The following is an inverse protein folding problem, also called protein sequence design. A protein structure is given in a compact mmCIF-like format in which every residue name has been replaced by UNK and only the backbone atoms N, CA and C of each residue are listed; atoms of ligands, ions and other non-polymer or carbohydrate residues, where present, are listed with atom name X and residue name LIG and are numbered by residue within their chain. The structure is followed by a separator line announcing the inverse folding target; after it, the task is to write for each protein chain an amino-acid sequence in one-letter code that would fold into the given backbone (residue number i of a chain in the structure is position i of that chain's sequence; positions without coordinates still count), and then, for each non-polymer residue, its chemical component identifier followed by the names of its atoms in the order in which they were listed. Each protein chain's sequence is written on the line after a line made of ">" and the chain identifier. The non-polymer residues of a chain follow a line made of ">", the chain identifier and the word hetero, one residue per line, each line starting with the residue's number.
data_IF_723579012336
#
_entry.id   IF_723579012336
#
_cell.length_a   1.000
_cell.length_b   1.000
_cell.length_c   1.000
_cell.angle_alpha   90.00
_cell.angle_beta   90.00
_cell.angle_gamma   90.00
#
_symmetry.space_group_name_H-M   'P 1'
#
loop_
_entity.id
_entity.type
_entity.pdbx_description
1 polymer ?
#
# COMPACT_ATOMS: atom_id res chain seq x y z
N UNK A 1 19.24 -12.23 13.22
CA UNK A 1 18.39 -11.92 11.44
C UNK A 1 17.46 -12.64 11.02
N UNK A 2 16.04 -13.37 11.69
CA UNK A 2 15.20 -14.25 11.14
C UNK A 2 14.30 -13.58 10.13
N UNK A 3 14.51 -13.98 8.96
CA UNK A 3 13.73 -13.98 7.79
C UNK A 3 13.09 -15.11 7.89
N UNK A 4 11.43 -14.95 7.88
CA UNK A 4 10.56 -16.02 8.19
C UNK A 4 9.33 -15.49 8.46
N UNK A 5 8.78 -15.34 7.58
CA UNK A 5 7.48 -16.46 7.42
C UNK A 5 7.40 -16.67 5.56
N UNK A 6 7.49 -18.05 5.28
CA UNK A 6 7.23 -18.44 3.67
C UNK A 6 5.77 -19.15 3.82
N UNK A 7 4.44 -18.76 3.36
CA UNK A 7 3.81 -19.43 3.41
C UNK A 7 3.31 -19.63 1.50
N UNK A 8 3.35 -21.27 0.82
CA UNK A 8 3.14 -21.46 -0.31
C UNK A 8 1.34 -21.89 -0.12
N UNK A 9 1.11 -21.87 -1.03
CA UNK A 9 -0.17 -22.78 -1.81
C UNK A 9 -1.83 -22.71 -1.08
N UNK A 10 -2.53 -22.36 -1.72
CA UNK A 10 -3.05 -23.19 -2.96
C UNK A 10 -4.01 -21.86 -4.33
N UNK A 11 -3.34 -22.12 -5.26
CA UNK A 11 -4.30 -22.39 -6.45
C UNK A 11 -5.51 -22.90 -6.20
N UNK A 12 -6.66 -22.18 -6.20
CA UNK A 12 -8.14 -22.87 -6.79
C UNK A 12 -9.10 -22.10 -7.62
N UNK A 13 -9.09 -22.23 -8.90
CA UNK A 13 -9.75 -22.00 -9.69
C UNK A 13 -10.89 -21.61 -9.55
N UNK A 14 -11.63 -20.40 -9.39
CA UNK A 14 -13.09 -20.23 -9.48
C UNK A 14 -13.74 -19.31 -10.35
N UNK A 15 -13.77 -19.91 -11.27
CA UNK A 15 -14.89 -18.70 -12.12
C UNK A 15 -16.12 -18.80 -11.32
N UNK A 16 -15.94 -17.06 -11.35
CA UNK A 16 -17.31 -16.37 -11.25
C UNK A 16 -18.45 -15.26 -11.78
N UNK A 17 -19.15 -15.69 -13.02
CA UNK A 17 -19.62 -14.92 -13.82
C UNK A 17 -20.65 -13.90 -12.77
N UNK A 18 -20.34 -12.51 -13.83
CA UNK A 18 -21.16 -11.43 -13.37
C UNK A 18 -22.58 -11.23 -12.73
N UNK A 19 -22.51 -10.43 -12.25
CA UNK A 19 -24.16 -10.36 -11.68
C UNK A 19 -23.93 -8.54 -10.86
N UNK A 20 -24.19 -7.31 -11.77
CA UNK A 20 -23.85 -5.74 -10.59
C UNK A 20 -25.20 -6.28 -10.23
N UNK A 21 -25.11 -6.52 -8.70
CA UNK A 21 -25.95 -5.78 -7.47
C UNK A 21 -25.37 -5.31 -6.59
N UNK A 22 -25.56 -3.68 -5.88
CA UNK A 22 -25.36 -3.22 -5.19
C UNK A 22 -25.20 -3.95 -3.75
N UNK A 23 -24.77 -4.92 -3.56
CA UNK A 23 -24.92 -5.53 -1.89
C UNK A 23 -25.10 -4.14 -0.81
N UNK A 24 -26.10 -3.49 -0.74
CA UNK A 24 -26.65 -3.32 0.47
C UNK A 24 -25.66 -3.20 2.00
N UNK A 25 -24.68 -4.11 2.03
CA UNK A 25 -23.99 -4.57 3.02
C UNK A 25 -22.49 -4.02 3.18
N UNK A 26 -22.41 -3.88 1.59
CA UNK A 26 -20.87 -3.18 1.48
C UNK A 26 -20.64 -2.17 2.37
N UNK A 27 -19.06 -1.86 2.70
CA UNK A 27 -18.39 -0.91 3.25
C UNK A 27 -18.87 0.51 2.52
N UNK A 28 -19.39 1.27 3.24
CA UNK A 28 -19.54 3.06 2.47
C UNK A 28 -17.80 3.53 1.75
N UNK A 29 -17.76 3.97 1.32
CA UNK A 29 -16.28 4.81 1.21
C UNK A 29 -15.69 5.81 2.21
N UNK A 30 -14.61 6.10 2.43
CA UNK A 30 -14.36 7.18 3.48
C UNK A 30 -14.18 8.89 2.90
N UNK A 31 -14.46 9.61 3.39
CA UNK A 31 -14.76 11.20 3.09
C UNK A 31 -13.86 12.21 3.36
N UNK A 32 -13.31 11.62 4.19
CA UNK A 32 -11.64 12.34 4.91
C UNK A 32 -10.52 11.37 5.29
N UNK A 33 -9.56 11.73 5.14
CA UNK A 33 -8.53 10.69 5.07
C UNK A 33 -8.28 9.92 6.36
N UNK A 34 -8.67 11.04 7.51
CA UNK A 34 -8.22 10.60 9.05
C UNK A 34 -9.53 9.34 9.11
N UNK A 35 -10.63 9.48 8.59
CA UNK A 35 -11.83 8.59 8.30
C UNK A 35 -11.34 7.50 7.48
N UNK A 36 -10.63 7.35 6.65
CA UNK A 36 -10.00 6.67 5.61
C UNK A 36 -9.12 5.46 6.43
N UNK A 37 -8.33 6.30 7.51
CA UNK A 37 -7.11 5.78 8.19
C UNK A 37 -7.65 5.40 9.52
N UNK A 38 -8.66 6.03 10.12
CA UNK A 38 -9.07 5.30 11.43
C UNK A 38 -10.31 3.62 10.87
N UNK A 39 -10.63 3.97 9.92
CA UNK A 39 -11.35 2.96 9.80
C UNK A 39 -10.04 1.61 9.38
N UNK A 40 -9.46 1.63 8.45
CA UNK A 40 -8.56 0.55 7.91
C UNK A 40 -7.91 0.55 9.23
N UNK A 41 -7.35 0.80 10.12
CA UNK A 41 -6.80 0.47 11.54
C UNK A 41 -7.83 0.00 12.21
N UNK A 42 -9.38 -0.12 12.35
CA UNK A 42 -10.17 -1.21 13.12
C UNK A 42 -10.46 -2.34 12.12
N UNK A 43 -10.29 -2.08 10.89
CA UNK A 43 -10.92 -2.87 10.11
C UNK A 43 -9.30 -3.78 10.30
N UNK A 44 -8.31 -3.66 10.33
CA UNK A 44 -7.22 -4.39 10.73
C UNK A 44 -7.07 -5.40 12.17
N UNK A 45 -7.41 -4.36 12.87
CA UNK A 45 -8.06 -4.87 14.10
C UNK A 45 -8.57 -6.45 14.16
N UNK A 46 -9.96 -6.10 13.51
CA UNK A 46 -10.72 -7.45 13.39
C UNK A 46 -10.34 -8.30 12.17
N UNK A 47 -9.32 -8.46 11.35
CA UNK A 47 -9.11 -8.97 9.92
C UNK A 47 -10.32 -8.43 9.25
N UNK A 48 -11.24 -7.76 9.14
CA UNK A 48 -12.01 -7.35 7.95
C UNK A 48 -11.93 -6.84 6.84
N UNK A 49 -11.46 -8.14 5.66
CA UNK A 49 -11.02 -7.89 4.40
C UNK A 49 -12.02 -7.23 3.65
N UNK A 50 -13.52 -7.15 3.92
CA UNK A 50 -14.53 -6.41 3.21
C UNK A 50 -14.07 -5.13 3.60
N UNK A 51 -14.06 -4.62 4.42
CA UNK A 51 -13.43 -3.15 4.90
C UNK A 51 -12.30 -2.79 4.49
N UNK A 52 -11.59 -3.83 4.47
CA UNK A 52 -9.82 -3.50 4.18
C UNK A 52 -9.94 -2.84 2.49
N UNK A 53 -10.75 -3.72 1.84
CA UNK A 53 -10.24 -3.63 0.24
C UNK A 53 -11.06 -2.07 -0.35
N UNK A 54 -12.12 -1.47 0.40
CA UNK A 54 -12.63 -0.25 0.38
C UNK A 54 -11.59 0.42 0.78
N UNK A 55 -11.14 0.92 2.07
CA UNK A 55 -10.15 1.31 2.85
C UNK A 55 -9.17 1.25 2.13
N UNK A 56 -8.46 0.71 1.10
CA UNK A 56 -6.90 0.19 0.82
C UNK A 56 -6.88 0.63 -0.69
N UNK A 57 -5.75 1.16 -0.92
CA UNK A 57 -6.10 1.60 -2.23
C UNK A 57 -5.21 0.10 -3.02
N UNK A 58 -5.74 -0.71 -4.34
CA UNK A 58 -5.89 -1.60 -4.31
C UNK A 58 -4.58 -2.20 -5.23
N UNK A 59 -4.19 -1.49 -6.13
CA UNK A 59 -3.12 -1.40 -7.10
C UNK A 59 -1.53 -1.14 -6.35
N UNK A 60 -1.24 -0.50 -5.24
CA UNK A 60 -0.42 -0.61 -4.27
C UNK A 60 -0.26 -1.61 -3.61
N UNK A 61 -1.43 -1.79 -3.09
CA UNK A 61 -1.72 -2.79 -2.38
C UNK A 61 -0.61 -4.30 -3.02
N UNK A 62 -1.40 -4.89 -4.43
CA UNK A 62 -1.05 -5.61 -5.18
C UNK A 62 0.47 -5.33 -5.80
N UNK A 63 0.83 -4.69 -5.85
CA UNK A 63 2.45 -4.52 -5.94
C UNK A 63 3.42 -4.84 -4.92
N UNK A 64 2.63 -4.58 -3.98
CA UNK A 64 3.41 -4.77 -2.36
C UNK A 64 3.51 -5.83 -2.34
N UNK A 65 2.75 -6.53 -2.16
CA UNK A 65 2.41 -8.22 -2.17
C UNK A 65 2.89 -8.97 -3.57
N UNK A 66 3.17 -8.52 -4.48
CA UNK A 66 3.73 -9.06 -5.45
C UNK A 66 5.17 -8.73 -4.85
N UNK A 67 5.82 -8.19 -4.60
CA UNK A 67 7.25 -7.59 -4.46
C UNK A 67 7.76 -8.95 -3.05
N UNK A 68 6.79 -8.52 -1.54
CA UNK A 68 6.93 -9.15 -0.98
C UNK A 68 7.32 -11.02 -0.96
N UNK A 69 6.14 -11.29 -2.00
CA UNK A 69 6.65 -12.92 -2.10
C UNK A 69 6.91 -12.88 -3.65
N UNK A 70 7.71 -11.84 -3.96
CA UNK A 70 8.71 -12.31 -5.39
C UNK A 70 8.03 -12.73 -6.39
N UNK A 71 6.93 -12.15 -6.69
CA UNK A 71 6.04 -12.70 -8.12
C UNK A 71 6.99 -11.98 -9.14
N UNK A 72 6.35 -12.64 -10.09
CA UNK A 72 6.82 -12.16 -11.33
C UNK A 72 5.87 -10.93 -11.98
N UNK A 73 6.43 -10.29 -12.70
CA UNK A 73 5.73 -9.09 -13.02
C UNK A 73 4.20 -9.45 -13.81
N UNK A 74 4.20 -10.25 -14.55
CA UNK A 74 3.01 -11.09 -14.80
C UNK A 74 1.76 -12.15 -14.11
N UNK A 75 2.29 -12.03 -12.68
CA UNK A 75 1.63 -12.33 -11.49
C UNK A 75 1.05 -11.58 -10.72
N UNK A 76 2.03 -10.12 -10.71
CA UNK A 76 1.30 -8.67 -10.29
C UNK A 76 0.54 -8.08 -11.33
N UNK A 77 0.71 -8.28 -12.12
CA UNK A 77 -0.48 -7.41 -13.29
C UNK A 77 -1.47 -8.55 -13.16
N UNK A 78 -1.66 -9.92 -13.09
CA UNK A 78 -3.01 -10.38 -12.68
C UNK A 78 -3.37 -10.27 -11.15
N UNK A 79 -2.68 -9.83 -10.05
CA UNK A 79 -3.48 -9.41 -8.92
C UNK A 79 -3.83 -7.91 -8.75
N UNK A 80 -3.42 -7.02 -9.79
CA UNK A 80 -3.93 -6.19 -10.25
C UNK A 80 -4.95 -5.67 -11.00
N UNK A 81 -5.24 -6.87 -12.22
CA UNK A 81 -6.40 -6.42 -13.18
C UNK A 81 -7.82 -7.58 -12.13
N UNK A 82 -7.46 -8.57 -11.64
CA UNK A 82 -8.16 -9.58 -11.08
C UNK A 82 -8.15 -9.16 -9.76
N UNK A 83 -7.60 -8.56 -9.16
CA UNK A 83 -7.74 -8.09 -7.83
C UNK A 83 -7.23 -9.48 -6.85
N UNK A 84 -6.70 -8.96 -5.60
CA UNK A 84 -6.07 -9.68 -4.53
C UNK A 84 -6.90 -10.60 -4.45
N UNK A 85 -6.81 -12.52 -4.38
CA UNK A 85 -7.72 -13.10 -3.67
C UNK A 85 -8.29 -13.16 -2.47
N UNK A 86 -9.60 -13.31 -1.36
CA UNK A 86 -9.62 -13.32 -0.62
C UNK A 86 -8.79 -13.88 0.85
N UNK A 87 -8.68 -15.22 0.53
CA UNK A 87 -7.85 -15.75 1.37
C UNK A 87 -6.42 -15.37 1.21
N UNK A 88 -5.46 -14.61 0.46
CA UNK A 88 -4.65 -13.70 0.61
C UNK A 88 -4.46 -12.76 0.86
N UNK A 89 -5.86 -11.83 1.24
CA UNK A 89 -5.78 -10.56 2.09
C UNK A 89 -6.30 -11.18 3.46
N UNK A 90 -6.56 -12.66 3.72
CA UNK A 90 -6.72 -12.84 5.11
C UNK A 90 -5.93 -13.06 5.48
N UNK A 91 -5.05 -14.07 4.75
CA UNK A 91 -3.76 -14.09 5.43
C UNK A 91 -2.55 -13.16 5.55
N UNK A 92 -2.35 -12.08 4.90
CA UNK A 92 -1.52 -11.02 5.10
C UNK A 92 -2.37 -10.21 6.15
N UNK A 93 -3.62 -9.68 5.96
CA UNK A 93 -3.77 -8.94 7.60
C UNK A 93 -3.99 -9.51 8.33
N UNK A 94 -4.08 -10.69 8.44
CA UNK A 94 -3.36 -11.71 9.75
C UNK A 94 -2.44 -11.25 10.80
N UNK A 95 -1.22 -11.88 9.31
CA UNK A 95 -0.19 -11.24 9.76
C UNK A 95 0.10 -10.34 9.79
N UNK A 96 -0.18 -8.89 8.91
CA UNK A 96 0.36 -7.62 9.38
C UNK A 96 -0.44 -7.41 10.95
N UNK A 97 -1.28 -7.52 10.97
CA UNK A 97 -2.18 -7.36 12.56
C UNK A 97 -0.86 -8.14 13.65
N UNK A 98 -0.60 -9.58 13.42
CA UNK A 98 0.19 -10.24 14.40
C UNK A 98 1.41 -9.74 14.77
N UNK A 99 2.37 -8.74 13.27
CA UNK A 99 3.41 -8.07 13.92
C UNK A 99 3.22 -6.70 14.42
N UNK A 100 2.05 -6.23 14.06
CA UNK A 100 1.38 -4.71 14.91
C UNK A 100 1.48 -5.01 16.24
N UNK A 101 0.56 -6.20 16.68
CA UNK A 101 0.38 -6.18 18.13
C UNK A 101 1.76 -6.39 18.91
N UNK A 102 2.49 -7.28 18.13
CA UNK A 102 3.89 -7.66 18.70
C UNK A 102 4.89 -6.58 19.14
N UNK A 103 4.51 -5.57 18.09
CA UNK A 103 5.68 -4.24 18.22
C UNK A 103 4.73 -3.05 18.95
N UNK A 104 3.47 -3.08 19.27
CA UNK A 104 2.67 -1.88 20.03
C UNK A 104 2.20 -2.41 21.09
N UNK A 105 2.76 -3.89 21.29
CA UNK A 105 1.61 -4.26 23.01
C UNK A 105 0.41 -3.87 23.36
N UNK A 106 -0.16 -2.51 22.63
CA UNK A 106 -1.68 -2.46 23.09
C UNK A 106 -2.50 -2.70 21.82
N UNK A 107 -2.14 -3.11 20.52
CA UNK A 107 -2.39 -3.11 19.26
C UNK A 107 -3.02 -1.72 18.44
N UNK A 108 -3.77 -1.76 17.49
CA UNK A 108 -4.03 -1.13 16.12
C UNK A 108 -4.51 0.16 17.03
N UNK A 109 -5.45 0.10 18.23
CA UNK A 109 -6.51 0.94 18.83
C UNK A 109 -5.76 1.87 19.71
N UNK A 110 -4.29 2.10 20.02
CA UNK A 110 -3.95 2.70 20.42
C UNK A 110 -2.96 3.76 19.60
N UNK A 111 -3.43 4.09 18.46
CA UNK A 111 -2.61 4.57 17.53
C UNK A 111 -3.60 6.44 17.87
N UNK A 112 -2.76 7.73 17.86
CA UNK A 112 -3.37 8.66 17.90
C UNK A 112 -3.15 9.37 16.66
N UNK A 113 -4.41 9.77 15.86
CA UNK A 113 -4.07 10.62 14.47
C UNK A 113 -4.24 12.17 14.78
N UNK A 114 -3.08 12.94 13.73
CA UNK A 114 -3.00 14.38 13.86
C UNK A 114 -3.79 14.68 12.64
N UNK A 115 -3.86 16.06 12.75
CA UNK A 115 -4.62 16.05 11.29
C UNK A 115 -4.26 16.30 10.25
N UNK A 116 -4.83 16.21 9.23
CA UNK A 116 -4.14 16.00 7.42
C UNK A 116 -3.30 17.10 6.96
N UNK A 117 -2.28 16.75 6.36
CA UNK A 117 -1.85 17.69 5.67
C UNK A 117 -2.11 17.68 3.94
N UNK A 118 -2.95 18.16 3.43
CA UNK A 118 -3.22 17.84 2.03
C UNK A 118 -2.13 18.16 0.64
N UNK A 119 -1.65 17.34 -0.38
CA UNK A 119 -0.73 17.54 -1.26
C UNK A 119 -1.23 17.35 -2.37
N UNK A 120 -0.44 17.54 -3.78
CA UNK A 120 -0.41 17.39 -4.86
C UNK A 120 -0.08 16.76 -5.12
N UNK A 121 0.13 15.79 -5.98
CA UNK A 121 1.02 14.60 -7.02
C UNK A 121 0.58 14.32 -8.05
N UNK A 122 1.03 14.86 -9.46
CA UNK A 122 0.11 14.78 -11.05
C UNK A 122 -1.51 14.75 -11.12
N UNK A 123 -1.44 16.37 -10.38
CA UNK A 123 -3.20 16.11 -10.61
C UNK A 123 -3.86 15.42 -9.12
N UNK A 124 -3.00 14.05 -9.06
CA UNK A 124 -3.36 13.13 -7.96
C UNK A 124 -3.17 13.95 -6.51
N UNK A 125 -4.72 13.63 -5.85
CA UNK A 125 -4.51 14.72 -4.04
C UNK A 125 -4.41 13.29 -3.12
N UNK A 126 -3.09 14.00 -2.19
CA UNK A 126 -3.18 13.13 -1.57
C UNK A 126 -2.89 13.78 -0.06
N UNK A 127 -3.15 13.25 1.06
CA UNK A 127 -3.40 13.87 2.46
C UNK A 127 -1.82 12.84 3.19
N UNK A 128 -1.21 13.58 4.21
CA UNK A 128 0.00 13.41 5.04
C UNK A 128 -1.16 12.80 6.38
N UNK A 129 -0.99 12.10 7.28
CA UNK A 129 -2.12 12.26 8.36
C UNK A 129 -0.68 11.70 9.98
N UNK A 130 -0.23 12.01 10.39
CA UNK A 130 0.81 12.02 11.49
C UNK A 130 -0.35 10.74 12.19
N UNK A 131 0.75 9.72 12.54
CA UNK A 131 0.13 8.70 13.44
C UNK A 131 0.89 8.04 14.53
N UNK A 132 0.72 8.53 15.85
CA UNK A 132 1.75 8.40 17.11
C UNK A 132 1.14 7.48 17.74
N UNK A 133 2.02 6.17 18.05
CA UNK A 133 2.15 4.59 18.77
C UNK A 133 1.93 5.37 20.30
N UNK A 134 2.03 4.06 20.91
CA UNK A 134 1.98 4.26 22.74
C UNK A 134 3.44 4.42 22.96
N UNK A 135 3.64 4.36 22.44
CA UNK A 135 6.00 4.57 22.54
C UNK A 135 6.46 5.91 22.08
N UNK A 136 5.26 6.84 21.63
CA UNK A 136 5.82 8.48 21.37
C UNK A 136 6.18 8.20 19.82
N UNK A 137 6.80 7.22 19.62
CA UNK A 137 6.98 7.23 17.66
C UNK A 137 5.69 7.61 16.86
N UNK A 138 6.27 8.39 15.80
CA UNK A 138 5.38 9.25 14.75
C UNK A 138 5.86 9.03 13.90
N UNK A 139 4.94 8.46 12.97
CA UNK A 139 4.43 7.86 11.40
C UNK A 139 3.91 8.66 10.44
N UNK A 140 4.47 8.84 9.43
CA UNK A 140 3.06 9.26 9.25
C UNK A 140 2.38 8.11 7.67
N UNK A 141 1.10 8.15 8.13
CA UNK A 141 0.30 7.57 6.67
C UNK A 141 -0.49 7.88 5.94
N UNK A 142 -0.21 7.59 4.24
CA UNK A 142 -0.70 8.62 3.52
C UNK A 142 -1.87 8.17 2.88
N UNK A 143 -2.80 8.76 2.82
CA UNK A 143 -4.31 8.96 1.49
C UNK A 143 -4.37 9.24 0.61
N UNK A 144 -4.64 8.45 -0.33
CA UNK A 144 -5.27 9.26 -1.97
C UNK A 144 -6.40 9.30 -1.91
N UNK A 145 -6.99 10.29 -2.41
CA UNK A 145 -8.45 10.73 -3.13
C UNK A 145 -8.70 9.98 -4.34
N UNK A 146 -9.94 9.10 -4.46
CA UNK A 146 -10.43 8.85 -5.73
C UNK A 146 -11.49 8.78 -6.21
N UNK A 147 -11.93 9.52 -6.68
CA UNK A 147 -13.51 9.49 -7.15
C UNK A 147 -14.14 9.62 -6.23
N UNK A 148 -14.05 11.06 -5.53
CA UNK A 148 -14.21 11.73 -4.29
C UNK A 148 -14.46 10.65 -2.75
N UNK A 149 -13.46 9.88 -2.90
CA UNK A 149 -13.24 8.99 -1.41
C UNK A 149 -12.13 8.94 -1.38
N UNK A 150 -11.90 9.00 -0.06
CA UNK A 150 -10.20 8.75 0.43
C UNK A 150 -9.52 6.72 0.98
N UNK A 151 -8.66 6.25 0.50
CA UNK A 151 -8.24 5.37 0.96
C UNK A 151 -7.05 5.21 1.38
N UNK A 152 -6.21 4.52 1.96
CA UNK A 152 -4.55 4.50 2.73
C UNK A 152 -4.21 4.28 0.75
N UNK A 153 -2.84 4.87 0.90
CA UNK A 153 -2.05 4.39 -0.15
C UNK A 153 -0.79 3.52 0.41
N UNK A 154 -0.55 2.25 0.56
CA UNK A 154 0.55 1.80 0.90
C UNK A 154 1.77 1.46 0.17
N UNK A 155 1.68 1.72 -1.03
CA UNK A 155 2.66 2.62 -1.73
C UNK A 155 3.38 3.84 -1.85
N UNK A 156 2.59 4.61 -1.54
CA UNK A 156 3.09 6.13 -0.91
C UNK A 156 3.04 5.95 0.35
N UNK A 157 2.90 5.12 1.12
CA UNK A 157 3.34 4.82 2.60
C UNK A 157 4.06 4.58 3.34
N UNK A 158 4.78 2.82 2.40
CA UNK A 158 6.02 2.67 2.67
C UNK A 158 6.53 2.06 1.57
N UNK A 159 6.57 2.49 0.45
CA UNK A 159 7.04 2.06 -1.24
C UNK A 159 8.54 3.03 -0.85
N UNK A 160 8.49 4.13 -0.28
CA UNK A 160 9.96 4.46 -0.21
C UNK A 160 10.94 2.98 0.77
N UNK A 161 10.47 2.45 1.95
CA UNK A 161 11.33 1.54 2.05
C UNK A 161 11.66 0.79 1.84
N UNK A 162 10.88 -0.02 0.56
CA UNK A 162 11.06 -0.84 -0.50
C UNK A 162 11.92 -0.92 -1.34
N UNK A 163 12.84 0.48 -1.64
CA UNK A 163 13.41 0.81 -2.75
C UNK A 163 14.61 0.03 -3.55
N UNK A 164 15.02 -1.13 -2.63
CA UNK A 164 15.94 -2.39 -2.77
C UNK A 164 14.44 -3.54 -3.84
N UNK A 165 13.78 -3.13 -3.54
CA UNK A 165 12.96 -4.36 -4.38
C UNK A 165 12.40 -4.34 -5.28
N UNK A 166 12.37 -2.85 -5.46
CA UNK A 166 11.83 -2.09 -6.76
C UNK A 166 12.58 -1.97 -7.72
N UNK A 167 14.18 -2.05 -7.25
CA UNK A 167 15.41 -1.42 -8.18
C UNK A 167 15.36 -2.76 -8.49
N UNK A 168 15.46 -4.06 -8.00
CA UNK A 168 16.04 -5.37 -8.63
C UNK A 168 14.98 -6.02 -9.52
N UNK A 169 13.46 -5.62 -9.22
CA UNK A 169 12.03 -5.36 -9.75
C UNK A 169 12.09 -5.07 -11.46
N UNK A 170 12.29 -3.50 -11.38
CA UNK A 170 12.43 -2.55 -12.32
C UNK A 170 13.91 -2.89 -13.30
N UNK A 171 14.57 -3.75 -13.10
CA UNK A 171 16.07 -4.21 -13.95
C UNK A 171 15.43 -5.40 -15.17
N UNK A 172 14.31 -6.03 -14.83
CA UNK A 172 13.53 -7.12 -16.12
C UNK A 172 13.55 -6.35 -17.37
N UNK A 173 13.29 -4.56 -17.80
CA UNK A 173 13.24 -3.99 -18.51
C UNK A 173 11.79 -4.78 -19.46
N UNK A 174 11.07 -5.03 -19.17
CA UNK A 174 9.68 -5.85 -19.86
C UNK A 174 8.17 -4.89 -20.02
N UNK A 175 7.51 -5.09 -20.85
CA UNK A 175 6.46 -4.40 -20.74
C UNK A 175 5.24 -4.25 -19.26
N UNK A 176 5.84 -5.12 -18.77
CA UNK A 176 4.92 -5.72 -17.73
C UNK A 176 5.52 -5.11 -17.03
N UNK A 177 6.99 -4.70 -16.99
CA UNK A 177 7.64 -4.08 -15.66
C UNK A 177 7.13 -2.45 -15.62
N UNK A 178 7.67 -2.11 -17.32
CA UNK A 178 7.04 -1.00 -17.46
C UNK A 178 5.81 -0.48 -16.46
N UNK A 179 4.61 -0.88 -17.64
CA UNK A 179 3.48 -1.07 -17.03
C UNK A 179 2.93 -0.98 -15.71
N UNK A 180 3.94 -1.84 -14.87
CA UNK A 180 3.67 -1.77 -13.16
C UNK A 180 4.42 -0.35 -12.83
N UNK A 181 5.42 0.19 -13.48
CA UNK A 181 6.12 1.72 -13.38
C UNK A 181 5.52 2.30 -13.30
N UNK A 182 4.47 2.16 -14.28
CA UNK A 182 3.69 3.57 -14.48
C UNK A 182 2.23 3.56 -13.43
N UNK A 183 2.05 2.92 -13.10
CA UNK A 183 1.20 3.07 -11.83
C UNK A 183 1.47 3.01 -10.58
N UNK A 184 3.06 2.63 -10.28
CA UNK A 184 3.47 2.87 -9.04
C UNK A 184 4.27 4.68 -8.82
N UNK A 185 4.63 5.02 -10.24
CA UNK A 185 5.23 6.65 -10.01
C UNK A 185 4.48 7.37 -8.93
N UNK A 186 3.52 7.65 -9.39
CA UNK A 186 2.44 8.51 -8.72
C UNK A 186 2.96 8.43 -7.17
N UNK A 187 2.01 7.44 -6.84
CA UNK A 187 2.14 7.23 -5.50
C UNK A 187 3.53 7.31 -4.68
N UNK A 188 4.32 6.51 -5.11
CA UNK A 188 5.91 6.57 -5.28
C UNK A 188 6.29 7.77 -4.85
N UNK A 189 6.39 8.95 -6.17
CA UNK A 189 6.62 10.49 -5.31
C UNK A 189 5.53 10.85 -4.66
N UNK A 190 4.78 10.58 -4.57
CA UNK A 190 4.28 11.37 -3.14
C UNK A 190 4.01 10.51 -1.63
N UNK A 191 5.08 9.68 -1.90
CA UNK A 191 5.29 8.74 -0.26
C UNK A 191 7.07 10.17 -0.15
N UNK A 192 7.48 10.39 -1.35
CA UNK A 192 8.75 11.03 -1.22
C UNK A 192 8.74 12.97 -1.43
N UNK A 193 7.49 12.93 -1.65
CA UNK A 193 6.76 14.71 -1.50
C UNK A 193 7.04 14.89 -0.28
N UNK A 194 7.10 14.67 0.84
CA UNK A 194 7.15 14.37 2.33
C UNK A 194 9.28 14.75 2.94
N UNK A 195 9.33 15.50 2.86
CA UNK A 195 9.98 16.41 4.23
C UNK A 195 10.26 17.65 4.23
N UNK A 196 9.71 18.45 5.11
CA UNK A 196 10.54 18.21 6.75
C UNK A 196 10.25 17.56 7.91
N UNK A 197 10.82 16.43 8.29
CA UNK A 197 10.92 16.00 9.52
C UNK A 197 11.54 14.07 9.95
N UNK A 198 11.54 13.86 8.72
CA UNK A 198 11.76 12.35 9.00
C UNK A 198 13.45 12.22 8.38
N UNK A 199 13.84 12.21 8.86
CA UNK A 199 15.80 12.10 8.88
C UNK A 199 15.87 10.40 7.69
N UNK A 200 15.57 10.84 6.69
CA UNK A 200 15.98 9.43 5.40
C UNK A 200 17.18 9.46 5.37
N UNK A 201 17.94 8.55 5.53
CA UNK A 201 19.59 8.33 5.41
C UNK A 201 19.54 8.86 4.06
N UNK A 202 21.25 9.62 4.29
CA UNK A 202 21.38 10.02 2.95
C UNK A 202 21.33 8.83 1.60
N UNK A 203 21.68 7.74 2.08
CA UNK A 203 22.08 6.43 1.78
C UNK A 203 20.67 6.08 0.74
N UNK A 204 19.75 6.03 1.69
CA UNK A 204 18.43 5.77 1.18
C UNK A 204 17.77 6.80 -0.05
N UNK A 205 18.00 8.15 0.39
CA UNK A 205 17.51 8.91 -0.15
C UNK A 205 18.26 8.94 -1.83
N UNK A 206 19.45 8.28 -1.91
CA UNK A 206 20.49 8.15 -3.22
C UNK A 206 20.00 7.37 -3.79
N UNK A 207 19.29 6.07 -3.25
CA UNK A 207 18.30 4.72 -3.41
C UNK A 207 17.41 5.14 -4.45
N UNK A 208 16.72 5.61 -3.48
CA UNK A 208 14.90 6.58 -4.11
C UNK A 208 15.43 7.33 -5.18
N UNK A 209 16.48 8.13 -5.18
CA UNK A 209 16.49 9.18 -6.21
C UNK A 209 17.27 8.07 -7.73
N UNK A 210 18.19 7.20 -7.51
CA UNK A 210 17.98 6.73 -8.81
C UNK A 210 16.90 5.20 -8.93
N UNK A 211 16.11 5.03 -8.25
CA UNK A 211 14.77 4.60 -8.61
C UNK A 211 13.35 5.67 -9.34
N UNK A 212 13.77 6.82 -9.14
CA UNK A 212 13.18 7.07 -9.61
C UNK A 212 13.30 8.10 -11.04
N UNK A 213 15.20 8.31 -11.52
CA UNK A 213 15.20 8.03 -12.26
C UNK A 213 14.93 7.04 -13.17
N UNK A 214 15.07 5.58 -12.62
CA UNK A 214 14.76 4.69 -13.41
C UNK A 214 13.57 4.69 -13.96
N UNK A 215 12.68 4.84 -13.08
CA UNK A 215 10.93 4.85 -13.42
C UNK A 215 10.76 6.00 -14.54
N UNK A 216 11.51 6.91 -14.55
CA UNK A 216 11.47 7.94 -15.74
C UNK A 216 11.95 7.58 -17.08
N UNK A 217 13.02 6.84 -17.03
CA UNK A 217 13.13 5.99 -18.34
C UNK A 217 12.32 4.76 -18.57
N UNK A 218 11.85 4.00 -18.08
CA UNK A 218 10.57 3.00 -18.12
C UNK A 218 9.93 3.77 -18.67
N UNK A 219 9.21 5.30 -18.15
CA UNK A 219 8.05 5.46 -18.26
C UNK A 219 7.85 6.37 -19.87
N UNK A 220 9.12 7.04 -20.24
CA UNK A 220 9.30 7.49 -21.26
C UNK A 220 9.41 6.69 -22.52
N UNK A 221 8.78 7.50 -23.67
CA UNK A 221 8.61 6.86 -24.75
C UNK A 221 9.42 6.67 -26.15
#
# INVERSE_FOLDING_TARGET
>A
MRFGVLVLACVGLVTACGGGTTDPTAPAPASAPEEAITRWLDAVGRVDTAELRVMVEPRGLAVLLGLENRLSAGEILALIDEGVPEATLESYWSSFRADFEAFTLDGVATIELGAAFPFTVRDQLYAAVPATGPGGGTTEIIAAETNGFWRVDFMATFGPGFVRAFDRFFAAETEEVRSIAEMVDVPLRAGMSREPGTEISDELSAEIDVLLERLEVLISP
#
